data_IF_410884545813
#
_entry.id   IF_410884545813
#
_cell.length_a   1.000
_cell.length_b   1.000
_cell.length_c   1.000
_cell.angle_alpha   90.00
_cell.angle_beta   90.00
_cell.angle_gamma   90.00
#
_symmetry.space_group_name_H-M   'P 1'
#
loop_
_entity.id
_entity.type
_entity.pdbx_description
1 polymer ?
#
# COMPACT_ATOMS: atom_id res chain seq x y z
N UNK A 1 -11.69 -4.75 -17.27
CA UNK A 1 -10.96 -3.93 -17.35
C UNK A 1 -9.55 -3.02 -18.24
N UNK A 2 -9.72 -2.20 -19.14
CA UNK A 2 -9.24 -1.78 -20.41
C UNK A 2 -7.84 -1.79 -19.89
N UNK A 3 -7.10 -1.78 -20.58
CA UNK A 3 -5.33 -1.32 -20.49
C UNK A 3 -5.36 0.43 -20.56
N UNK A 4 -4.76 1.05 -19.77
CA UNK A 4 -4.61 2.53 -20.44
C UNK A 4 -5.42 3.64 -20.31
N UNK A 5 -6.47 2.70 -20.18
CA UNK A 5 -8.11 3.96 -19.36
C UNK A 5 -8.98 4.18 -18.87
N UNK A 6 -8.20 3.23 -17.30
CA UNK A 6 -9.19 3.15 -15.94
C UNK A 6 -8.04 2.49 -15.20
N UNK A 7 -8.05 2.86 -14.15
CA UNK A 7 -7.40 2.16 -13.03
C UNK A 7 -6.19 3.12 -12.35
N UNK A 8 -5.10 2.84 -12.09
CA UNK A 8 -4.20 3.57 -11.40
C UNK A 8 -2.83 3.51 -12.29
N UNK A 9 -2.42 4.89 -13.48
CA UNK A 9 -1.57 4.68 -14.00
C UNK A 9 -0.50 4.87 -13.61
N UNK A 10 0.82 4.08 -14.00
CA UNK A 10 2.50 4.22 -13.29
C UNK A 10 3.12 5.01 -14.21
N UNK A 11 4.27 5.16 -13.80
CA UNK A 11 5.62 5.35 -14.30
C UNK A 11 6.73 4.53 -14.16
N UNK A 12 6.86 3.41 -14.72
CA UNK A 12 8.00 2.22 -14.61
C UNK A 12 9.42 2.54 -14.43
N UNK A 13 9.65 2.20 -13.22
CA UNK A 13 11.23 2.45 -12.69
C UNK A 13 11.61 4.08 -12.38
N UNK A 14 10.69 4.88 -12.19
CA UNK A 14 10.98 6.30 -11.63
C UNK A 14 11.18 6.25 -10.03
N UNK A 15 10.89 4.95 -9.37
CA UNK A 15 11.30 5.20 -8.09
C UNK A 15 12.57 4.82 -7.66
N UNK A 16 13.53 4.98 -9.21
CA UNK A 16 15.19 4.69 -9.40
C UNK A 16 15.22 5.75 -9.76
N UNK A 17 14.86 6.87 -10.39
CA UNK A 17 15.18 8.09 -10.70
C UNK A 17 14.86 8.99 -9.60
N UNK A 18 15.75 9.25 -8.89
CA UNK A 18 16.51 10.76 -7.86
C UNK A 18 14.96 11.91 -8.22
N UNK A 19 15.11 12.43 -9.44
CA UNK A 19 14.44 13.56 -9.81
C UNK A 19 13.37 13.36 -10.55
N UNK A 20 12.48 12.07 -10.47
CA UNK A 20 11.20 11.65 -10.56
C UNK A 20 10.08 12.37 -10.02
N UNK A 21 10.65 12.34 -8.59
CA UNK A 21 9.86 12.78 -7.00
C UNK A 21 9.51 14.81 -7.64
N UNK A 22 10.49 15.38 -8.24
CA UNK A 22 10.28 16.41 -8.77
C UNK A 22 9.51 16.70 -9.91
N UNK A 23 9.55 16.14 -10.61
CA UNK A 23 8.43 16.30 -11.68
C UNK A 23 7.04 15.57 -11.62
N UNK A 24 6.99 15.16 -10.73
CA UNK A 24 5.33 14.82 -10.25
C UNK A 24 4.42 15.78 -10.39
N UNK A 25 4.62 16.41 -9.47
CA UNK A 25 3.30 17.87 -9.91
C UNK A 25 3.34 18.44 -11.05
N UNK A 26 3.94 18.58 -12.10
CA UNK A 26 3.92 18.77 -13.76
C UNK A 26 4.24 17.65 -14.67
N UNK A 27 3.33 16.15 -13.95
CA UNK A 27 3.73 14.95 -14.70
C UNK A 27 3.06 15.02 -15.98
N UNK A 28 1.81 15.56 -16.17
CA UNK A 28 0.70 15.62 -17.02
C UNK A 28 1.25 16.74 -18.38
N UNK A 29 2.24 17.78 -18.10
CA UNK A 29 3.58 18.33 -19.13
C UNK A 29 3.99 17.77 -19.68
N UNK A 30 5.06 16.84 -18.93
CA UNK A 30 5.75 16.13 -19.42
C UNK A 30 4.94 14.78 -20.35
N UNK A 31 5.15 15.38 -22.09
CA UNK A 31 4.77 14.11 -22.59
C UNK A 31 5.09 12.91 -22.80
N UNK A 32 7.13 13.17 -22.52
CA UNK A 32 7.67 12.01 -22.82
C UNK A 32 7.47 11.17 -21.27
N UNK A 33 7.42 11.49 -19.87
CA UNK A 33 7.14 10.69 -19.12
C UNK A 33 5.56 10.24 -19.28
N UNK A 34 4.62 10.77 -19.80
CA UNK A 34 2.69 10.53 -20.07
C UNK A 34 3.39 9.47 -21.38
N UNK A 35 3.90 9.48 -21.88
CA UNK A 35 3.71 8.22 -22.90
C UNK A 35 4.35 6.75 -22.58
N UNK A 36 5.32 7.31 -21.67
CA UNK A 36 5.68 6.13 -20.65
C UNK A 36 5.07 5.62 -19.42
N UNK A 37 3.94 5.82 -19.34
CA UNK A 37 3.10 5.80 -18.33
C UNK A 37 2.42 4.91 -18.85
N UNK A 38 2.34 3.62 -17.61
CA UNK A 38 1.22 2.47 -18.14
C UNK A 38 0.25 2.22 -17.04
N UNK A 39 -1.04 1.59 -17.64
CA UNK A 39 -2.21 1.32 -16.36
C UNK A 39 -2.83 -0.15 -16.84
N UNK A 40 -2.03 -1.25 -15.65
CA UNK A 40 -1.57 -2.35 -16.38
C UNK A 40 -2.49 -3.17 -16.13
N UNK A 41 -3.70 -2.21 -15.78
CA UNK A 41 -5.22 -3.51 -15.58
C UNK A 41 -4.90 -4.11 -14.16
N UNK A 42 -5.82 -4.05 -13.84
CA UNK A 42 -6.47 -5.36 -12.27
C UNK A 42 -7.69 -6.30 -12.15
N UNK A 43 -7.66 -7.26 -12.39
CA UNK A 43 -8.66 -7.73 -12.41
C UNK A 43 -9.44 -7.89 -10.49
N UNK A 44 -10.70 -8.49 -10.91
CA UNK A 44 -10.91 -8.69 -9.09
C UNK A 44 -10.66 -9.93 -8.90
N UNK A 45 -10.07 -9.95 -7.95
CA UNK A 45 -9.36 -10.70 -6.85
C UNK A 45 -7.59 -10.76 -7.33
N UNK A 46 -7.04 -9.96 -8.65
CA UNK A 46 -5.98 -9.80 -8.58
C UNK A 46 -5.13 -8.80 -7.40
N UNK A 47 -4.37 -8.77 -7.59
CA UNK A 47 -2.98 -8.17 -6.64
C UNK A 47 -1.75 -7.16 -8.13
N UNK A 48 -1.95 -6.05 -7.14
CA UNK A 48 -0.94 -5.33 -7.58
C UNK A 48 -0.04 -4.65 -6.82
N UNK A 49 1.67 -5.16 -6.71
CA UNK A 49 2.33 -4.83 -5.50
C UNK A 49 3.31 -3.64 -6.45
N UNK A 50 3.58 -2.54 -6.02
CA UNK A 50 4.96 -1.65 -6.50
C UNK A 50 5.94 -1.03 -5.70
N UNK A 51 6.80 -0.11 -5.80
CA UNK A 51 7.37 0.17 -4.60
C UNK A 51 6.85 1.94 -4.33
N UNK A 52 6.61 2.28 -3.18
CA UNK A 52 5.64 3.23 -2.93
C UNK A 52 6.07 4.45 -3.68
N UNK A 53 7.50 4.73 -3.55
CA UNK A 53 8.38 5.69 -4.64
C UNK A 53 7.67 5.86 -6.05
N UNK A 54 7.26 4.85 -6.56
CA UNK A 54 7.06 4.85 -8.15
C UNK A 54 5.75 5.78 -8.12
N UNK A 55 5.98 6.44 -8.94
CA UNK A 55 5.38 7.58 -9.10
C UNK A 55 3.98 7.29 -9.92
N UNK A 56 2.93 7.61 -9.57
CA UNK A 56 1.33 7.07 -9.87
C UNK A 56 0.32 8.14 -10.18
N UNK A 57 -0.38 8.00 -10.46
CA UNK A 57 -1.70 8.86 -10.70
C UNK A 57 -2.93 8.13 -10.71
N UNK A 58 -4.15 8.23 -10.47
CA UNK A 58 -5.44 7.52 -10.36
C UNK A 58 -5.93 8.41 -11.34
N UNK A 59 -6.50 7.53 -12.70
CA UNK A 59 -6.96 8.09 -13.67
C UNK A 59 -8.60 8.17 -13.80
N UNK A 60 -9.31 8.96 -14.27
CA UNK A 60 -10.93 9.43 -13.80
C UNK A 60 -11.85 8.57 -14.36
N UNK A 61 -12.20 7.90 -13.22
CA UNK A 61 -13.48 6.59 -13.27
C UNK A 61 -14.78 7.12 -13.75
N UNK A 62 -14.99 7.05 -15.19
CA UNK A 62 -16.11 7.71 -15.98
C UNK A 62 -17.05 7.34 -15.54
N UNK A 63 -17.34 6.23 -14.87
CA UNK A 63 -18.75 5.74 -15.04
C UNK A 63 -19.20 4.09 -14.52
N UNK A 64 -17.97 3.70 -13.03
CA UNK A 64 -18.07 2.33 -12.20
C UNK A 64 -17.85 2.68 -11.42
N UNK A 65 -18.58 2.03 -9.56
CA UNK A 65 -17.73 1.64 -8.52
C UNK A 65 -16.97 0.93 -8.67
N UNK A 66 -16.16 1.02 -8.01
CA UNK A 66 -14.60 0.35 -7.82
C UNK A 66 -14.12 -0.04 -6.54
N UNK A 67 -14.17 -1.08 -6.03
CA UNK A 67 -13.93 -1.33 -4.84
C UNK A 67 -12.42 -1.51 -4.75
N UNK A 68 -11.52 -0.75 -4.21
CA UNK A 68 -9.94 -0.79 -4.23
C UNK A 68 -9.33 -0.46 -2.63
N UNK A 69 -8.90 -1.62 -2.31
CA UNK A 69 -7.97 -1.83 -0.97
C UNK A 69 -6.86 -1.50 -1.36
N UNK A 70 -6.16 -0.53 -0.32
CA UNK A 70 -4.91 -0.04 -0.91
C UNK A 70 -4.12 -0.33 0.75
N UNK A 71 -3.12 -1.30 0.60
CA UNK A 71 -2.25 -1.30 1.82
C UNK A 71 -0.89 -0.77 1.89
N UNK A 72 -0.25 -0.02 2.76
CA UNK A 72 1.22 0.31 2.41
C UNK A 72 2.34 -0.52 3.65
N UNK A 73 3.32 -1.09 3.20
CA UNK A 73 3.85 -1.58 4.12
C UNK A 73 5.31 -1.20 4.28
N UNK A 74 5.26 -0.43 5.39
CA UNK A 74 6.90 -0.09 5.60
C UNK A 74 7.96 -1.18 5.87
N UNK A 75 8.96 -0.92 4.85
CA UNK A 75 10.14 -1.86 5.39
C UNK A 75 10.87 -1.67 6.48
N UNK A 76 10.76 -0.51 7.10
CA UNK A 76 11.27 -0.21 8.62
C UNK A 76 10.18 -0.02 9.33
N UNK A 77 10.81 0.00 10.21
CA UNK A 77 9.75 -0.19 11.89
C UNK A 77 9.45 1.90 11.85
N UNK A 78 10.24 2.46 11.74
CA UNK A 78 10.29 3.87 11.87
C UNK A 78 9.95 4.93 10.59
N UNK A 79 9.69 4.31 9.76
CA UNK A 79 8.34 4.89 8.58
C UNK A 79 6.89 4.99 8.95
N UNK A 80 7.09 6.82 8.93
CA UNK A 80 5.83 6.98 9.42
C UNK A 80 5.00 7.83 7.88
N UNK A 81 4.03 7.40 7.28
CA UNK A 81 2.95 7.83 6.81
C UNK A 81 2.39 9.42 7.23
N UNK A 82 2.73 10.71 6.62
CA UNK A 82 2.58 11.21 7.64
C UNK A 82 1.43 12.42 6.44
N UNK A 83 1.29 12.40 5.33
CA UNK A 83 0.73 12.73 4.19
C UNK A 83 -0.63 12.43 3.93
N UNK A 84 -0.46 11.05 3.42
CA UNK A 84 -1.35 10.44 2.16
C UNK A 84 -2.43 9.83 3.12
N UNK A 85 -2.35 9.51 4.15
CA UNK A 85 -3.41 8.78 5.32
C UNK A 85 -3.98 10.03 6.05
N UNK A 86 -5.06 9.93 6.94
CA UNK A 86 -5.43 10.47 7.80
C UNK A 86 -5.05 10.05 9.47
N UNK A 87 -4.69 10.88 10.39
CA UNK A 87 -3.87 10.05 11.64
C UNK A 87 -4.17 9.47 12.13
N UNK A 88 -5.96 9.31 11.57
CA UNK A 88 -6.11 7.84 12.54
C UNK A 88 -6.11 6.27 11.45
N UNK A 89 -5.03 5.71 11.94
CA UNK A 89 -5.23 4.18 11.42
C UNK A 89 -6.46 3.47 11.51
N UNK A 90 -6.41 2.48 10.48
CA UNK A 90 -8.33 1.05 10.67
C UNK A 90 -7.06 0.93 11.63
N UNK A 91 -6.07 0.47 12.25
CA UNK A 91 -5.53 -0.49 13.26
C UNK A 91 -5.66 0.17 14.72
N UNK A 92 -6.14 1.65 14.61
CA UNK A 92 -6.31 2.42 16.36
C UNK A 92 -7.27 2.58 15.97
N UNK A 93 -8.34 3.17 15.03
CA UNK A 93 -9.94 2.61 15.05
C UNK A 93 -10.64 1.36 16.46
N UNK A 94 -11.67 2.30 16.57
CA UNK A 94 -12.57 1.84 17.74
C UNK A 94 -13.34 0.43 17.01
N UNK A 95 -13.38 -0.38 17.38
CA UNK A 95 -14.54 -1.33 17.17
C UNK A 95 -15.75 -0.73 15.79
N UNK A 96 -16.51 0.00 16.82
CA UNK A 96 -17.60 1.36 16.86
C UNK A 96 -17.38 1.89 15.24
N UNK A 97 -16.48 2.44 15.47
CA UNK A 97 -15.55 2.94 14.11
C UNK A 97 -15.21 2.56 13.03
N UNK A 98 -15.56 1.14 12.80
CA UNK A 98 -14.91 0.33 11.81
C UNK A 98 -16.33 -0.39 11.40
N UNK A 99 -17.12 -0.60 12.54
CA UNK A 99 -18.77 -1.45 12.12
C UNK A 99 -19.21 -1.07 11.42
N UNK A 100 -19.68 0.09 10.54
CA UNK A 100 -20.32 0.83 9.95
C UNK A 100 -19.09 0.81 8.41
N UNK A 101 -17.71 0.70 8.56
CA UNK A 101 -17.34 1.07 7.12
C UNK A 101 -17.55 -0.42 6.50
N UNK A 102 -18.55 0.60 5.24
CA UNK A 102 -18.66 -0.29 3.77
C UNK A 102 -18.13 -1.67 3.17
N UNK A 103 -16.83 -1.44 3.87
CA UNK A 103 -15.90 -2.82 2.73
C UNK A 103 -15.51 -3.59 3.26
N UNK A 104 -16.13 -3.59 4.52
CA UNK A 104 -15.63 -5.47 5.22
C UNK A 104 -17.05 -6.24 5.05
N UNK A 105 -18.01 -6.15 5.65
CA UNK A 105 -18.72 -7.26 5.14
C UNK A 105 -19.75 -7.41 4.52
N UNK A 106 -20.20 -7.77 2.89
CA UNK A 106 -21.40 -7.97 2.51
C UNK A 106 -22.12 -9.43 2.58
N UNK A 107 -21.83 -10.35 4.00
CA UNK A 107 -21.86 -11.72 4.38
C UNK A 107 -21.42 -12.63 3.11
N UNK A 108 -20.96 -12.31 1.81
CA UNK A 108 -20.58 -13.60 0.88
C UNK A 108 -19.31 -13.91 0.89
N UNK A 109 -18.42 -13.42 1.74
CA UNK A 109 -16.86 -13.69 1.86
C UNK A 109 -15.81 -13.34 1.07
N UNK A 110 -15.66 -12.19 0.77
CA UNK A 110 -14.73 -10.86 0.18
C UNK A 110 -13.74 -10.31 1.54
N UNK A 111 -12.75 -11.28 1.56
CA UNK A 111 -11.74 -10.77 2.47
C UNK A 111 -11.87 -11.22 4.21
N UNK A 112 -12.08 -11.78 4.91
CA UNK A 112 -12.14 -12.60 6.24
C UNK A 112 -10.81 -12.14 6.68
N UNK A 113 -9.88 -11.62 5.98
CA UNK A 113 -8.79 -11.79 7.09
C UNK A 113 -7.63 -10.02 6.67
N UNK A 114 -8.07 -9.29 7.41
CA UNK A 114 -6.93 -8.16 7.97
C UNK A 114 -6.20 -8.96 8.96
N UNK A 115 -5.17 -9.42 8.21
CA UNK A 115 -4.19 -10.22 8.90
C UNK A 115 -3.25 -8.76 9.44
N UNK A 116 -3.66 -9.12 11.11
CA UNK A 116 -3.12 -8.39 11.97
C UNK A 116 -1.75 -9.64 12.06
N UNK A 117 -0.45 -9.23 11.10
CA UNK A 117 0.79 -9.36 11.90
C UNK A 117 0.75 -8.97 12.98
N UNK A 118 0.52 -9.50 14.05
CA UNK A 118 0.40 -8.46 15.21
C UNK A 118 2.08 -8.15 15.40
N UNK A 119 2.58 -7.37 15.38
CA UNK A 119 4.48 -7.16 15.59
C UNK A 119 4.62 -8.28 16.12
N UNK A 120 4.08 -9.09 17.57
CA UNK A 120 4.61 -10.51 18.12
C UNK A 120 4.25 -11.42 16.96
N UNK A 121 3.76 -11.82 16.09
CA UNK A 121 3.90 -13.50 14.90
C UNK A 121 5.43 -12.49 13.96
N UNK A 122 5.41 -11.58 13.75
CA UNK A 122 6.83 -10.69 12.89
C UNK A 122 7.66 -11.25 13.97
N UNK A 123 8.01 -10.96 15.36
CA UNK A 123 8.81 -11.02 16.13
C UNK A 123 9.25 -12.58 16.30
N UNK A 124 8.01 -13.32 16.47
CA UNK A 124 7.64 -15.11 16.57
C UNK A 124 8.81 -15.37 15.63
N UNK A 125 8.32 -15.24 14.08
CA UNK A 125 9.15 -15.57 13.26
C UNK A 125 10.82 -15.21 12.74
N UNK A 126 10.76 -13.81 13.22
CA UNK A 126 11.88 -13.26 13.53
C UNK A 126 13.08 -14.06 14.37
N UNK A 127 12.48 -14.76 15.66
CA UNK A 127 13.39 -15.46 16.98
C UNK A 127 13.27 -16.76 16.08
N UNK A 128 12.69 -17.73 15.68
CA UNK A 128 12.50 -18.97 14.80
C UNK A 128 13.69 -18.50 13.84
N UNK A 129 13.45 -18.17 13.03
CA UNK A 129 14.79 -17.84 11.58
C UNK A 129 15.86 -17.86 12.16
N UNK A 130 16.14 -16.86 13.10
CA UNK A 130 17.37 -16.25 14.03
C UNK A 130 17.87 -17.48 15.01
N UNK A 131 17.28 -18.26 15.76
CA UNK A 131 17.46 -19.32 16.26
C UNK A 131 17.58 -18.31 17.86
N UNK A 132 16.81 -17.04 17.96
CA UNK A 132 16.77 -17.14 19.53
C UNK A 132 15.60 -16.74 19.58
N UNK A 133 15.62 -16.14 21.43
CA UNK A 133 14.35 -16.07 22.15
C UNK A 133 13.88 -15.01 21.51
N UNK A 134 11.94 -15.05 21.75
CA UNK A 134 11.21 -14.05 21.07
C UNK A 134 12.06 -12.46 22.27
N UNK A 135 12.53 -12.60 23.40
CA UNK A 135 13.10 -11.45 24.00
C UNK A 135 14.33 -10.80 23.23
N UNK A 136 15.47 -11.48 22.54
CA UNK A 136 16.48 -11.54 21.98
C UNK A 136 16.02 -10.90 20.74
N UNK A 137 14.89 -10.87 19.90
CA UNK A 137 14.50 -10.68 18.55
C UNK A 137 13.60 -9.18 19.13
N UNK A 138 12.77 -9.44 20.14
CA UNK A 138 12.49 -7.97 20.37
C UNK A 138 13.12 -6.85 20.37
N UNK A 139 14.59 -6.93 21.42
CA UNK A 139 15.77 -6.09 21.78
C UNK A 139 16.57 -5.73 20.44
N UNK A 140 16.31 -6.72 19.84
CA UNK A 140 17.19 -5.73 18.30
C UNK A 140 16.22 -5.37 17.79
N UNK A 141 15.27 -5.44 17.64
CA UNK A 141 13.81 -4.63 16.83
C UNK A 141 13.75 -3.45 17.12
N UNK A 142 14.44 -3.24 18.65
CA UNK A 142 13.66 -2.42 20.10
C UNK A 142 15.04 -1.55 19.57
N UNK A 143 16.41 -1.93 19.27
CA UNK A 143 17.68 -1.14 19.55
C UNK A 143 18.06 -0.72 18.32
N UNK A 144 17.34 -0.60 17.01
CA UNK A 144 17.83 -0.32 15.92
C UNK A 144 17.21 0.97 15.47
N UNK A 145 16.77 1.66 16.27
CA UNK A 145 15.84 2.84 16.38
C UNK A 145 16.00 3.75 17.16
#
# INVERSE_FOLDING_TARGET
>A
IEPETDGTQFWPGSHLDEAAADRAPVLTEDAAVMARMVSPGCAAGGLLCFDYRCIHRGLANANRERAVAYIVIAMTPDAVDGHNFPPLSVWDASPDATADMPFWDDAEGRVVRVVRMRREAGIQKLANSAHVSVAEARAVVMSSG
#
